data_IF_392550128743
#
_entry.id   IF_392550128743
#
_cell.length_a   1.000
_cell.length_b   1.000
_cell.length_c   1.000
_cell.angle_alpha   90.00
_cell.angle_beta   90.00
_cell.angle_gamma   90.00
#
_symmetry.space_group_name_H-M   'P 1'
#
loop_
_entity.id
_entity.type
_entity.pdbx_description
1 polymer ?
#
# COMPACT_ATOMS: atom_id res chain seq x y z
N UNK A 1 1.17 6.48 -8.54
CA UNK A 1 1.13 7.22 -9.46
C UNK A 1 2.32 6.98 -10.60
N UNK A 2 1.88 8.37 -11.18
CA UNK A 2 2.82 8.16 -12.65
C UNK A 2 4.56 7.78 -12.87
N UNK A 3 5.06 8.38 -12.15
CA UNK A 3 6.22 7.42 -11.83
C UNK A 3 6.20 5.78 -11.52
N UNK A 4 5.69 5.37 -11.03
CA UNK A 4 5.32 4.05 -11.03
C UNK A 4 4.61 3.24 -11.93
N UNK A 5 4.10 3.77 -12.49
CA UNK A 5 2.60 2.95 -13.62
C UNK A 5 3.95 2.76 -14.97
N UNK A 6 4.91 3.67 -15.11
CA UNK A 6 5.30 3.78 -16.58
C UNK A 6 6.95 2.59 -16.26
N UNK A 7 7.06 2.34 -14.78
CA UNK A 7 8.17 1.21 -15.06
C UNK A 7 7.30 -0.23 -14.99
N UNK A 8 6.31 -0.22 -14.44
CA UNK A 8 5.42 -1.46 -14.11
C UNK A 8 4.39 -1.76 -14.73
N UNK A 9 3.79 -1.48 -16.12
CA UNK A 9 2.85 -1.32 -16.72
C UNK A 9 1.67 -1.93 -16.47
N UNK A 10 1.87 -3.05 -15.46
CA UNK A 10 0.70 -4.79 -15.34
C UNK A 10 0.53 -3.98 -13.67
N UNK A 11 1.17 -2.95 -13.25
CA UNK A 11 0.84 -2.95 -11.89
C UNK A 11 -0.79 -1.74 -12.01
N UNK A 12 -1.26 -2.14 -11.10
CA UNK A 12 -2.78 -1.42 -10.45
C UNK A 12 -2.44 -0.59 -9.50
N UNK A 13 -2.91 0.94 -9.31
CA UNK A 13 -2.39 1.66 -8.44
C UNK A 13 -3.42 2.77 -8.22
N UNK A 14 -4.01 2.61 -6.46
CA UNK A 14 -4.62 3.00 -5.90
C UNK A 14 -4.52 4.32 -4.86
N UNK A 15 -3.64 5.27 -5.32
CA UNK A 15 -2.33 6.14 -4.43
C UNK A 15 -3.20 7.65 -3.80
N UNK A 16 -4.55 6.91 -3.96
CA UNK A 16 -5.50 8.22 -3.08
C UNK A 16 -4.70 8.66 -1.22
N UNK A 17 -3.86 9.54 -1.10
CA UNK A 17 -3.62 9.21 0.08
C UNK A 17 -4.74 10.07 0.93
N UNK A 18 -4.43 9.62 1.85
CA UNK A 18 -5.29 10.55 3.16
C UNK A 18 -6.84 9.53 3.05
N UNK A 19 -6.79 8.41 2.56
CA UNK A 19 -8.28 7.99 2.07
C UNK A 19 -8.36 6.94 3.10
N UNK A 20 -9.54 6.79 3.45
CA UNK A 20 -9.52 5.70 4.63
C UNK A 20 -10.15 4.63 4.02
N UNK A 21 -9.91 3.03 4.75
CA UNK A 21 -10.23 2.15 4.49
C UNK A 21 -10.94 1.83 3.84
N UNK A 22 -12.37 2.05 4.61
CA UNK A 22 -13.58 1.48 4.19
C UNK A 22 -13.35 2.06 2.62
N UNK A 23 -13.62 3.63 2.18
CA UNK A 23 -13.91 4.57 1.54
C UNK A 23 -12.57 3.75 0.11
N UNK A 24 -11.88 3.40 0.14
CA UNK A 24 -10.80 3.01 -0.34
C UNK A 24 -11.19 1.24 -0.82
N UNK A 25 -11.57 0.54 -0.04
CA UNK A 25 -12.58 -0.79 -0.01
C UNK A 25 -13.58 -0.21 -1.10
N UNK A 26 -14.37 0.32 -1.18
CA UNK A 26 -15.24 0.57 -2.11
C UNK A 26 -14.87 1.37 -3.62
N UNK A 27 -13.86 1.76 -3.54
CA UNK A 27 -13.55 2.40 -4.25
C UNK A 27 -12.26 1.36 -5.45
N UNK A 28 -11.69 0.50 -4.73
CA UNK A 28 -11.37 -0.30 -5.44
C UNK A 28 -12.63 -1.47 -5.84
N UNK A 29 -13.35 -2.13 -4.94
CA UNK A 29 -14.47 -2.79 -6.01
C UNK A 29 -14.97 -2.62 -7.24
N UNK A 30 -15.64 -0.42 -7.25
CA UNK A 30 -15.99 -0.32 -8.11
C UNK A 30 -15.16 -0.13 -9.15
N UNK A 31 -13.95 0.15 -9.19
CA UNK A 31 -12.76 0.55 -10.46
C UNK A 31 -12.23 -0.44 -10.82
N UNK A 32 -11.95 -1.63 -9.62
CA UNK A 32 -10.87 -2.18 -9.95
C UNK A 32 -11.20 -3.94 -9.84
N UNK A 33 -12.61 -3.81 -10.26
CA UNK A 33 -13.14 -5.68 -9.90
C UNK A 33 -12.35 -6.16 -10.71
N UNK A 34 -12.04 -6.23 -11.82
CA UNK A 34 -10.91 -7.07 -12.72
C UNK A 34 -9.64 -7.02 -12.42
N UNK A 35 -9.03 -6.86 -11.31
CA UNK A 35 -7.82 -6.82 -10.63
C UNK A 35 -8.03 -7.90 -9.45
N UNK A 36 -8.87 -8.12 -9.78
CA UNK A 36 -9.30 -9.49 -8.14
C UNK A 36 -9.16 -10.57 -8.64
N UNK A 37 -8.50 -11.07 -10.36
CA UNK A 37 -8.13 -12.32 -10.23
C UNK A 37 -6.73 -12.98 -10.31
N UNK A 38 -6.25 -14.04 -10.63
CA UNK A 38 -4.71 -14.32 -9.76
C UNK A 38 -4.12 -14.21 -10.86
N UNK A 39 -2.91 -13.11 -10.93
CA UNK A 39 -1.83 -12.46 -11.86
C UNK A 39 -2.30 -11.49 -11.80
N UNK A 40 -2.99 -10.77 -11.35
CA UNK A 40 -2.95 -9.03 -11.32
C UNK A 40 -2.43 -8.60 -9.62
N UNK A 41 -2.12 -7.49 -9.99
CA UNK A 41 -1.01 -6.78 -8.46
C UNK A 41 -2.17 -5.39 -8.33
N UNK A 42 -2.54 -5.45 -6.82
CA UNK A 42 -3.08 -4.46 -6.34
C UNK A 42 -2.14 -3.50 -5.55
N UNK A 43 -1.95 -2.26 -5.63
CA UNK A 43 -0.71 -1.73 -4.49
C UNK A 43 -1.96 -0.75 -3.27
N UNK A 44 -1.65 -0.63 -2.37
CA UNK A 44 -2.85 -0.16 -1.39
C UNK A 44 -2.35 0.35 -0.34
N UNK A 45 -2.53 2.04 -0.40
CA UNK A 45 -1.75 2.76 0.81
C UNK A 45 -3.29 3.67 1.45
N UNK A 46 -3.70 3.01 2.55
CA UNK A 46 -4.53 3.70 3.45
C UNK A 46 -4.23 3.59 4.91
N UNK A 47 -3.22 3.52 4.79
CA UNK A 47 -2.65 4.02 6.68
C UNK A 47 -2.52 5.24 7.03
N UNK A 48 -2.55 6.37 5.79
CA UNK A 48 -2.19 7.97 6.12
C UNK A 48 -3.10 8.35 6.79
N UNK A 49 -4.20 8.55 6.46
CA UNK A 49 -5.56 9.11 7.14
C UNK A 49 -6.62 9.15 8.10
N UNK A 50 -6.39 7.55 9.01
CA UNK A 50 -7.37 7.05 10.12
C UNK A 50 -6.67 6.04 10.11
N UNK A 51 -7.45 5.45 11.49
CA UNK A 51 -7.34 4.02 12.29
C UNK A 51 -8.19 3.21 10.86
N UNK A 52 -7.59 1.85 11.15
CA UNK A 52 -8.62 0.61 10.13
C UNK A 52 -8.40 -0.24 11.48
N UNK A 53 -9.44 -1.30 11.38
CA UNK A 53 -9.44 -2.45 12.17
C UNK A 53 -8.70 -3.86 11.20
N UNK A 54 -8.46 -5.12 12.35
CA UNK A 54 -8.08 -5.67 11.57
C UNK A 54 -9.32 -6.53 10.95
N UNK A 55 -10.53 -6.89 10.76
CA UNK A 55 -11.26 -7.11 10.34
C UNK A 55 -11.57 -6.69 9.13
N UNK A 56 -11.52 -4.73 9.26
CA UNK A 56 -11.69 -4.28 7.91
C UNK A 56 -10.92 -4.52 7.20
N UNK A 57 -9.12 -4.99 7.10
CA UNK A 57 -8.43 -5.31 6.37
C UNK A 57 -8.53 -6.66 6.13
N UNK A 58 -8.50 -7.83 6.67
CA UNK A 58 -9.32 -8.87 5.88
C UNK A 58 -10.11 -9.30 4.93
N UNK A 59 -11.60 -7.84 5.73
CA UNK A 59 -12.81 -7.98 4.67
C UNK A 59 -12.14 -7.02 3.42
N UNK A 60 -11.44 -6.74 3.17
CA UNK A 60 -10.81 -5.73 1.93
C UNK A 60 -10.05 -6.89 1.33
N UNK A 61 -9.03 -7.29 2.07
CA UNK A 61 -8.03 -8.53 1.44
C UNK A 61 -9.12 -9.84 0.74
N UNK A 62 -9.92 -9.82 1.47
CA UNK A 62 -10.87 -11.06 0.77
C UNK A 62 -11.42 -10.55 -0.28
N UNK A 63 -12.33 -9.29 -0.45
CA UNK A 63 -12.97 -8.76 -1.32
C UNK A 63 -12.07 -8.46 -2.84
N UNK A 64 -10.77 -8.72 -2.34
CA UNK A 64 -9.71 -8.57 -3.52
C UNK A 64 -9.40 -9.83 -4.01
N UNK A 65 -9.55 -10.96 -3.72
CA UNK A 65 -9.56 -12.67 -4.18
C UNK A 65 -8.00 -12.61 -4.44
N UNK A 66 -7.92 -13.34 -5.42
CA UNK A 66 -6.58 -14.01 -5.64
C UNK A 66 -5.48 -13.01 -6.09
N UNK A 67 -5.74 -11.91 -6.68
CA UNK A 67 -4.86 -10.77 -7.09
C UNK A 67 -3.57 -10.45 -5.88
N UNK A 68 -2.37 -10.36 -6.22
CA UNK A 68 -1.48 -9.96 -5.49
C UNK A 68 -1.66 -9.11 -4.95
N UNK A 69 -1.69 -8.33 -3.59
CA UNK A 69 -1.46 -7.16 -2.93
C UNK A 69 -0.54 -6.56 -2.01
N UNK A 70 -0.53 -5.78 -2.44
CA UNK A 70 1.28 -4.68 -1.65
C UNK A 70 0.44 -4.07 -0.44
N UNK A 71 0.78 -4.05 0.52
CA UNK A 71 0.48 -2.85 1.55
C UNK A 71 1.52 -2.10 1.52
N UNK A 72 1.59 -0.90 1.69
CA UNK A 72 2.44 -0.04 2.20
C UNK A 72 2.27 0.50 3.81
N UNK A 73 3.39 -0.32 4.06
CA UNK A 73 3.33 0.43 5.41
C UNK A 73 3.77 2.04 5.42
N UNK A 74 3.08 2.45 6.12
CA UNK A 74 2.99 4.41 6.49
C UNK A 74 4.34 5.18 7.39
N UNK A 75 4.67 5.98 7.42
CA UNK A 75 5.14 7.16 8.47
C UNK A 75 4.37 8.10 8.56
N UNK A 76 4.11 8.29 9.45
CA UNK A 76 2.81 10.00 9.52
C UNK A 76 3.17 9.77 11.19
N UNK A 77 2.81 11.27 11.23
CA UNK A 77 3.05 11.64 12.73
C UNK A 77 1.86 11.95 13.33
N UNK A 78 1.27 10.48 13.50
CA UNK A 78 -0.53 10.47 14.26
C UNK A 78 0.03 9.15 15.20
N UNK A 79 -0.78 8.68 16.36
CA UNK A 79 -0.76 8.29 16.81
C UNK A 79 -1.04 6.47 16.36
N UNK A 80 -1.90 6.35 15.41
CA UNK A 80 -2.29 4.93 14.76
C UNK A 80 -1.26 4.66 14.09
N UNK A 81 -0.54 5.25 14.24
CA UNK A 81 0.35 5.01 12.63
C UNK A 81 1.33 3.46 13.37
N UNK A 82 1.64 3.34 14.16
CA UNK A 82 2.02 1.63 14.88
C UNK A 82 1.23 0.39 14.67
N UNK A 83 -0.23 1.10 15.37
CA UNK A 83 -1.00 0.84 15.29
C UNK A 83 -1.76 -0.07 13.80
N UNK A 84 -1.59 0.88 12.82
CA UNK A 84 -1.74 0.49 11.04
C UNK A 84 -0.97 -0.41 10.38
N UNK A 85 0.25 0.11 10.54
CA UNK A 85 1.46 -1.05 10.29
C UNK A 85 1.49 -2.43 11.25
N UNK A 86 0.70 -2.24 12.41
CA UNK A 86 1.02 -3.63 12.81
C UNK A 86 0.17 -4.54 12.02
N UNK A 87 -1.26 -4.02 12.14
CA UNK A 87 -2.45 -4.58 11.46
C UNK A 87 -2.09 -5.26 10.41
N UNK A 88 -1.29 -4.43 9.51
CA UNK A 88 -0.48 -4.82 8.06
C UNK A 88 -0.11 -6.09 7.73
N UNK A 89 1.13 -5.98 9.09
CA UNK A 89 1.35 -7.28 9.35
C UNK A 89 1.22 -8.85 9.51
N UNK A 90 0.23 -8.23 10.51
CA UNK A 90 -0.71 -9.79 10.45
C UNK A 90 -1.34 -9.74 9.78
N UNK A 91 -1.85 -9.46 8.72
CA UNK A 91 -2.61 -9.38 7.78
C UNK A 91 -2.36 -10.10 6.86
N UNK A 92 -0.87 -9.69 6.52
CA UNK A 92 0.28 -10.22 5.36
C UNK A 92 0.12 -12.32 5.85
N UNK A 93 0.65 -11.60 6.82
CA UNK A 93 1.13 -13.60 7.51
C UNK A 93 -0.01 -14.60 7.70
N UNK A 94 -1.33 -14.55 7.15
CA UNK A 94 -2.55 -15.24 7.13
C UNK A 94 -3.02 -15.04 5.70
N UNK A 95 -2.83 -14.31 4.81
CA UNK A 95 -2.96 -14.19 3.34
C UNK A 95 -0.98 -14.45 2.11
N UNK A 96 -1.65 -15.50 1.65
CA UNK A 96 -0.38 -15.89 0.90
C UNK A 96 -0.44 -14.73 -0.42
N UNK A 97 -1.18 -14.46 -0.66
CA UNK A 97 -1.32 -13.08 -1.67
C UNK A 97 -0.56 -11.87 -1.21
N UNK A 98 -0.75 -11.51 0.27
CA UNK A 98 -0.53 -10.33 0.74
C UNK A 98 1.09 -9.77 1.23
N UNK A 99 1.59 -9.07 0.70
CA UNK A 99 2.86 -8.71 0.76
C UNK A 99 3.06 -7.32 1.16
N UNK A 100 4.15 -7.00 1.96
CA UNK A 100 4.48 -6.05 2.65
C UNK A 100 5.15 -5.22 2.07
N UNK A 101 5.18 -3.92 1.63
CA UNK A 101 6.21 -2.99 1.22
C UNK A 101 6.18 -1.82 2.62
N UNK A 102 7.69 -2.07 3.18
CA UNK A 102 8.36 -1.25 4.16
C UNK A 102 8.34 -0.35 3.98
N UNK A 103 7.71 0.74 3.35
CA UNK A 103 7.88 2.12 3.24
C UNK A 103 8.20 2.72 4.94
N UNK A 104 7.82 2.32 5.86
CA UNK A 104 8.21 2.62 7.52
C UNK A 104 9.98 2.93 7.52
N UNK A 105 10.20 1.75 7.29
CA UNK A 105 11.46 1.35 7.49
C UNK A 105 12.43 2.21 6.48
N UNK A 106 11.96 2.11 5.25
CA UNK A 106 13.00 2.37 3.87
C UNK A 106 13.15 4.49 4.03
N UNK A 107 11.62 4.68 4.62
CA UNK A 107 11.93 6.14 5.33
C UNK A 107 12.35 6.98 5.76
N UNK A 108 12.93 5.63 7.06
CA UNK A 108 13.83 6.36 7.97
C UNK A 108 15.07 7.48 8.12
N UNK A 109 14.76 8.33 8.67
CA UNK A 109 15.65 9.14 8.44
C UNK A 109 16.19 9.96 7.67
N UNK A 110 15.10 10.28 6.64
CA UNK A 110 14.90 10.61 5.14
C UNK A 110 14.12 12.07 5.15
N UNK A 111 13.58 12.85 6.23
CA UNK A 111 12.44 14.06 6.19
C UNK A 111 12.66 14.73 4.70
N UNK A 112 13.71 14.62 3.68
CA UNK A 112 13.21 14.87 2.60
C UNK A 112 12.52 14.37 1.73
N UNK A 113 11.63 13.31 1.95
CA UNK A 113 10.89 12.48 1.14
C UNK A 113 9.51 13.37 1.57
N UNK A 114 9.50 13.92 2.76
CA UNK A 114 7.77 14.46 3.21
C UNK A 114 7.99 15.83 3.03
N UNK A 115 6.26 16.12 2.82
CA UNK A 115 5.78 17.57 2.94
C UNK A 115 5.83 18.26 4.18
N UNK A 116 5.75 19.55 5.03
CA UNK A 116 6.15 19.85 5.90
C UNK A 116 4.99 19.24 6.98
N UNK A 117 3.79 18.78 6.26
CA UNK A 117 2.90 17.83 7.37
C UNK A 117 3.64 16.97 7.91
N UNK A 118 4.69 16.60 7.45
CA UNK A 118 4.78 14.83 7.58
C UNK A 118 4.29 13.52 7.10
N UNK A 119 3.11 14.02 6.32
CA UNK A 119 2.46 13.17 5.50
C UNK A 119 2.66 12.85 3.95
N UNK A 120 2.19 14.10 3.39
CA UNK A 120 2.07 14.09 1.69
C UNK A 120 4.04 13.77 1.46
N UNK A 121 4.12 13.10 0.31
CA UNK A 121 5.27 12.87 0.03
C UNK A 121 6.11 14.30 -0.74
N UNK A 122 7.60 14.45 -1.08
CA UNK A 122 7.68 14.97 -2.01
C UNK A 122 8.39 14.34 -3.03
N UNK A 123 8.59 14.83 -4.31
CA UNK A 123 8.91 14.06 -5.17
C UNK A 123 10.11 13.34 -5.14
N UNK A 124 11.14 13.36 -4.32
CA UNK A 124 11.95 12.48 -3.70
C UNK A 124 10.94 11.15 -3.33
N UNK A 125 10.46 11.40 -2.50
CA UNK A 125 9.74 10.51 -2.08
C UNK A 125 8.99 9.73 -2.55
N UNK A 126 8.09 10.07 -3.41
CA UNK A 126 7.30 9.70 -4.33
C UNK A 126 8.41 8.19 -5.60
N UNK A 127 9.19 9.16 -5.45
CA UNK A 127 10.12 7.79 -6.59
C UNK A 127 11.17 6.95 -5.50
N UNK A 128 10.93 7.32 -4.37
CA UNK A 128 11.91 6.07 -3.50
C UNK A 128 11.13 5.65 -3.27
N UNK A 129 9.72 5.71 -2.86
CA UNK A 129 8.59 4.96 -2.61
C UNK A 129 8.04 3.75 -3.96
N UNK A 130 7.89 4.57 -4.99
CA UNK A 130 8.02 3.75 -5.80
C UNK A 130 8.97 2.43 -6.17
N UNK A 131 10.30 2.32 -6.40
CA UNK A 131 11.09 2.13 -6.60
C UNK A 131 11.24 0.87 -5.31
N UNK A 132 10.48 0.89 -3.94
CA UNK A 132 10.60 0.38 -3.31
C UNK A 132 9.30 -0.82 -2.90
N UNK A 133 8.08 -0.50 -4.02
CA UNK A 133 7.11 -1.15 -4.69
C UNK A 133 7.45 -2.49 -5.59
N UNK A 134 8.20 -0.90 -6.34
CA UNK A 134 9.03 -2.29 -8.01
C UNK A 134 9.98 -3.85 -7.49
N UNK A 135 10.55 -2.93 -6.36
CA UNK A 135 11.85 -4.02 -5.88
C UNK A 135 10.83 -5.22 -4.85
N UNK A 136 9.74 -5.15 -4.60
CA UNK A 136 9.34 -6.18 -4.00
C UNK A 136 8.50 -6.76 -4.74
N UNK A 137 7.52 -6.01 -5.90
CA UNK A 137 7.26 -6.99 -6.60
C UNK A 137 8.06 -7.95 -7.26
N UNK A 138 9.24 -7.21 -7.76
CA UNK A 138 10.54 -8.24 -8.29
C UNK A 138 10.68 -9.12 -7.45
N UNK A 139 11.02 -9.26 -6.20
CA UNK A 139 10.98 -10.35 -5.14
C UNK A 139 9.86 -11.11 -5.20
N UNK A 140 8.73 -11.06 -5.07
CA UNK A 140 7.34 -11.83 -5.04
C UNK A 140 7.63 -12.91 -6.21
N UNK A 141 7.67 -12.13 -7.82
CA UNK A 141 7.88 -12.15 -9.12
C UNK A 141 8.53 -13.52 -8.97
N UNK A 142 9.67 -13.51 -8.79
CA UNK A 142 11.13 -14.30 -9.09
C UNK A 142 10.94 -15.38 -7.80
N UNK A 143 10.00 -15.88 -7.28
CA UNK A 143 9.64 -16.74 -6.70
C UNK A 143 9.11 -18.20 -7.03
#
# INVERSE_FOLDING_TARGET
GQVFSEKVPNANIDGKVGRQLIEGKDLINQKYQDYTKKGQSVVIELGTNGEFTKDQMNELIDSLGEADIYLIKVRVPRDYESTNNKIMEQVAKKHKNVHIVDWYKTSEGHSEYFAYDGIHLEYSGVKALSNEIIKKMKEVNEK
#
